data_IF_378291888214
#
_entry.id   IF_378291888214
#
_cell.length_a   1.000
_cell.length_b   1.000
_cell.length_c   1.000
_cell.angle_alpha   90.00
_cell.angle_beta   90.00
_cell.angle_gamma   90.00
#
_symmetry.space_group_name_H-M   'P 1'
#
loop_
_entity.id
_entity.type
_entity.pdbx_description
1 polymer ?
#
# COMPACT_ATOMS: atom_id res chain seq x y z
N UNK A 1 -12.00 28.89 26.44
CA UNK A 1 -11.74 28.16 25.83
C UNK A 1 -12.28 26.66 25.21
N UNK A 2 -12.57 26.95 23.94
CA UNK A 2 -13.34 25.30 23.55
C UNK A 2 -12.45 24.44 23.37
N UNK A 3 -12.61 23.71 24.16
CA UNK A 3 -11.58 22.39 24.13
C UNK A 3 -11.43 21.70 22.36
N UNK A 4 -10.64 21.37 22.43
CA UNK A 4 -10.22 20.59 21.33
C UNK A 4 -11.31 19.57 20.71
N UNK A 5 -10.93 18.48 21.72
CA UNK A 5 -12.30 17.47 21.55
C UNK A 5 -13.26 18.21 21.77
N UNK A 6 -13.96 19.16 22.22
CA UNK A 6 -14.98 19.68 21.73
C UNK A 6 -15.79 19.94 20.14
N UNK A 7 -14.82 20.80 19.84
CA UNK A 7 -14.46 21.46 18.75
C UNK A 7 -14.34 20.86 17.58
N UNK A 8 -13.85 19.46 17.78
CA UNK A 8 -13.67 18.19 16.57
C UNK A 8 -14.76 17.64 16.97
N UNK A 9 -15.39 17.66 17.63
CA UNK A 9 -16.86 16.82 17.68
C UNK A 9 -18.05 17.44 16.94
N UNK A 10 -17.99 19.02 17.35
CA UNK A 10 -18.94 19.97 16.23
C UNK A 10 -18.73 19.74 14.91
N UNK A 11 -17.56 20.14 14.29
CA UNK A 11 -16.90 19.88 13.33
C UNK A 11 -17.18 18.60 12.87
N UNK A 12 -16.91 17.02 13.31
CA UNK A 12 -17.32 15.78 12.78
C UNK A 12 -19.05 15.71 12.65
N UNK A 13 -19.77 16.87 13.61
CA UNK A 13 -21.20 16.12 13.45
C UNK A 13 -22.07 16.97 12.51
N UNK A 14 -21.19 18.40 12.08
CA UNK A 14 -21.79 19.06 10.77
C UNK A 14 -20.96 18.53 9.71
N UNK A 15 -20.16 17.44 9.44
CA UNK A 15 -18.97 17.64 8.29
C UNK A 15 -18.70 16.02 8.42
N UNK A 16 -19.64 14.82 8.78
CA UNK A 16 -19.41 13.58 8.86
C UNK A 16 -18.54 13.39 7.84
N UNK A 17 -18.49 13.09 6.46
CA UNK A 17 -18.28 12.29 5.36
C UNK A 17 -16.34 12.83 5.46
N UNK A 18 -16.38 14.47 5.71
CA UNK A 18 -14.77 14.91 5.66
C UNK A 18 -14.29 14.44 7.02
N UNK A 19 -14.68 14.34 8.24
CA UNK A 19 -14.49 13.95 9.10
C UNK A 19 -14.30 11.86 9.21
N UNK A 20 -14.80 11.44 8.27
CA UNK A 20 -14.70 10.23 8.53
C UNK A 20 -13.30 9.90 7.33
N UNK A 21 -12.89 10.85 6.52
CA UNK A 21 -11.89 10.86 5.79
C UNK A 21 -10.53 11.77 6.07
N UNK A 22 -10.67 12.28 6.92
CA UNK A 22 -9.47 12.95 7.75
C UNK A 22 -9.17 11.60 9.12
N UNK A 23 -9.41 10.79 9.49
CA UNK A 23 -9.61 9.97 10.79
C UNK A 23 -9.28 8.68 10.00
N UNK A 24 -9.96 8.35 8.70
CA UNK A 24 -9.15 7.05 7.57
C UNK A 24 -8.15 7.27 7.71
N UNK A 25 -7.71 9.15 6.93
CA UNK A 25 -6.34 9.06 6.66
C UNK A 25 -5.30 9.24 7.47
N UNK A 26 -5.72 9.69 8.66
CA UNK A 26 -4.54 9.23 9.70
C UNK A 26 -4.23 8.25 10.32
N UNK A 27 -5.27 7.31 9.92
CA UNK A 27 -5.46 6.03 10.48
C UNK A 27 -4.14 5.36 9.22
N UNK A 28 -4.62 5.30 8.24
CA UNK A 28 -3.96 4.61 7.15
C UNK A 28 -2.35 4.83 7.36
N UNK A 29 -2.39 6.20 7.01
CA UNK A 29 -0.88 6.60 7.09
C UNK A 29 0.25 6.27 9.02
N UNK A 30 -0.87 6.06 9.92
CA UNK A 30 -0.37 5.47 11.35
C UNK A 30 -0.06 3.91 10.86
N UNK A 31 -0.61 2.70 10.33
CA UNK A 31 -0.64 2.05 9.90
C UNK A 31 0.70 2.06 8.72
N UNK A 32 1.20 2.76 7.54
CA UNK A 32 1.84 2.75 6.97
C UNK A 32 3.29 2.94 8.08
N UNK A 33 3.25 3.38 9.31
CA UNK A 33 4.35 3.91 9.85
C UNK A 33 4.68 2.49 10.37
N UNK A 34 3.49 1.91 10.96
CA UNK A 34 3.64 0.56 11.77
C UNK A 34 4.68 -0.42 10.66
N UNK A 35 4.02 -0.44 9.39
CA UNK A 35 4.61 -1.12 8.29
C UNK A 35 5.88 -1.25 8.12
N UNK A 36 6.56 -0.14 8.12
CA UNK A 36 8.27 0.38 8.12
C UNK A 36 8.52 -0.02 9.45
N UNK A 37 8.05 -0.12 10.33
CA UNK A 37 9.11 -0.74 11.34
C UNK A 37 8.87 -2.42 11.35
N UNK A 38 8.05 -2.86 11.03
CA UNK A 38 7.49 -4.13 11.01
C UNK A 38 8.56 -4.72 9.97
N UNK A 39 8.43 -4.36 8.46
CA UNK A 39 9.38 -4.53 7.40
C UNK A 39 10.77 -5.01 7.58
N UNK A 40 11.81 -4.31 8.38
CA UNK A 40 12.93 -4.41 8.27
C UNK A 40 13.22 -5.77 8.86
N UNK A 41 12.58 -6.13 10.53
CA UNK A 41 12.41 -7.41 10.96
C UNK A 41 12.03 -8.18 10.47
N UNK A 42 11.06 -8.07 9.56
CA UNK A 42 10.06 -9.40 8.91
C UNK A 42 11.03 -9.81 8.38
N UNK A 43 11.82 -9.78 6.95
CA UNK A 43 12.84 -9.23 6.14
C UNK A 43 13.94 -10.00 6.55
N UNK A 44 14.78 -9.37 7.65
CA UNK A 44 15.54 -9.89 8.59
C UNK A 44 15.49 -11.44 9.07
N UNK A 45 14.41 -11.94 8.92
CA UNK A 45 14.27 -13.46 9.67
C UNK A 45 13.91 -14.18 8.68
N UNK A 46 13.44 -13.60 7.37
CA UNK A 46 13.22 -14.42 6.08
C UNK A 46 14.92 -14.40 5.29
N UNK A 47 15.26 -13.53 5.42
CA UNK A 47 16.83 -13.31 4.92
C UNK A 47 17.84 -14.66 5.63
N UNK A 48 17.31 -15.66 6.45
CA UNK A 48 18.28 -16.40 6.54
C UNK A 48 17.41 -18.10 5.94
N UNK A 49 16.70 -17.65 5.32
CA UNK A 49 16.07 -19.46 4.17
C UNK A 49 16.71 -19.34 3.16
N UNK A 50 16.22 -20.21 2.68
CA UNK A 50 17.23 -21.08 1.56
C UNK A 50 15.85 -20.31 0.66
N UNK A 51 14.73 -19.70 0.93
CA UNK A 51 14.24 -18.81 0.09
C UNK A 51 14.32 -17.73 -0.68
N UNK A 52 15.35 -17.23 -0.21
CA UNK A 52 16.03 -16.20 -0.75
C UNK A 52 16.42 -16.67 -2.23
N UNK A 53 17.17 -17.65 -2.44
CA UNK A 53 17.07 -18.47 -3.68
C UNK A 53 16.01 -19.16 -4.47
N UNK A 54 15.21 -18.66 -3.87
CA UNK A 54 13.50 -18.93 -5.12
C UNK A 54 13.21 -17.98 -5.92
N UNK A 55 12.97 -18.02 -7.16
CA UNK A 55 12.42 -16.98 -7.70
C UNK A 55 10.81 -16.62 -7.98
N UNK A 56 10.67 -15.35 -7.74
CA UNK A 56 9.30 -15.43 -7.42
C UNK A 56 8.71 -14.18 -8.65
N UNK A 57 8.62 -14.69 -9.80
CA UNK A 57 8.28 -12.82 -10.37
C UNK A 57 6.98 -13.46 -11.62
N UNK A 58 5.88 -13.14 -10.98
CA UNK A 58 4.54 -13.25 -11.83
C UNK A 58 3.62 -12.45 -11.90
N UNK A 59 2.39 -12.64 -13.02
CA UNK A 59 1.92 -11.55 -13.78
C UNK A 59 2.43 -10.31 -13.93
N UNK A 60 3.37 -10.61 -15.42
CA UNK A 60 3.60 -9.65 -16.18
C UNK A 60 2.67 -9.10 -16.79
N UNK A 61 3.13 -7.53 -16.75
CA UNK A 61 2.12 -6.14 -17.15
C UNK A 61 3.71 -5.11 -17.58
N UNK A 62 3.71 -4.99 -18.92
CA UNK A 62 4.40 -3.32 -19.55
C UNK A 62 6.56 -4.57 -18.96
N UNK A 63 6.91 -2.78 -19.30
CA UNK A 63 8.50 -3.22 -19.66
C UNK A 63 9.33 -2.45 -18.78
N UNK A 64 9.70 -2.46 -17.85
CA UNK A 64 11.43 -1.88 -17.20
C UNK A 64 12.09 -0.67 -18.19
N UNK A 65 12.61 0.19 -17.53
CA UNK A 65 13.51 0.97 -18.54
C UNK A 65 14.13 0.43 -19.17
N UNK A 66 14.75 -0.46 -19.16
CA UNK A 66 16.26 -1.36 -19.74
C UNK A 66 15.01 -2.58 -20.81
N UNK A 67 14.15 -2.54 -21.00
CA UNK A 67 13.82 -3.39 -21.95
C UNK A 67 13.18 -4.58 -21.21
N UNK A 68 13.55 -5.04 -19.98
CA UNK A 68 12.94 -6.21 -19.02
C UNK A 68 11.53 -6.48 -19.00
N UNK A 69 10.52 -7.65 -18.75
CA UNK A 69 9.37 -7.58 -18.52
C UNK A 69 9.21 -7.06 -16.87
N UNK A 70 8.21 -6.40 -17.00
CA UNK A 70 7.95 -5.75 -15.77
C UNK A 70 6.98 -6.89 -14.96
N UNK A 71 6.90 -7.15 -13.46
CA UNK A 71 6.17 -8.08 -12.89
C UNK A 71 5.61 -7.44 -12.02
N UNK A 72 4.20 -7.38 -11.85
CA UNK A 72 3.38 -7.10 -10.29
C UNK A 72 3.77 -7.89 -9.37
N UNK A 73 4.19 -8.70 -8.98
CA UNK A 73 5.65 -9.51 -8.26
C UNK A 73 6.72 -9.79 -8.59
N UNK A 74 7.63 -8.98 -8.80
CA UNK A 74 9.22 -8.94 -8.93
C UNK A 74 9.96 -9.38 -7.91
N UNK A 75 10.55 -10.26 -7.59
CA UNK A 75 11.26 -11.27 -6.46
C UNK A 75 11.99 -12.24 -7.15
N UNK A 76 12.83 -11.35 -7.78
CA UNK A 76 13.79 -12.48 -8.45
C UNK A 76 14.91 -12.95 -7.29
N UNK A 77 15.33 -14.24 -8.09
CA UNK A 77 16.14 -14.86 -6.87
C UNK A 77 17.59 -14.21 -6.56
N UNK A 78 18.27 -14.50 -5.35
CA UNK A 78 19.04 -14.19 -4.88
C UNK A 78 19.11 -12.79 -3.65
N UNK A 79 19.90 -12.73 -3.34
CA UNK A 79 20.25 -11.97 -1.57
C UNK A 79 20.31 -10.04 -2.22
N UNK A 80 19.59 -9.35 -2.18
CA UNK A 80 19.32 -8.25 -2.15
C UNK A 80 20.65 -7.45 -2.44
N UNK A 81 21.38 -7.54 -0.84
CA UNK A 81 22.85 -6.92 -1.45
C UNK A 81 23.81 -7.31 -2.13
N UNK A 82 23.34 -8.53 -3.34
CA UNK A 82 24.29 -8.81 -3.91
C UNK A 82 23.34 -8.79 -5.77
N UNK A 83 22.78 -7.73 -5.55
CA UNK A 83 21.94 -7.43 -6.69
C UNK A 83 20.79 -8.15 -6.98
N UNK A 84 20.36 -9.47 -6.31
CA UNK A 84 18.95 -10.19 -6.29
C UNK A 84 17.97 -9.49 -5.61
N UNK A 85 16.98 -10.21 -6.62
CA UNK A 85 15.48 -9.36 -5.73
C UNK A 85 15.10 -9.82 -4.39
N UNK A 86 15.70 -10.69 -3.65
CA UNK A 86 15.55 -11.13 -2.29
C UNK A 86 14.59 -12.58 -2.67
N UNK A 87 14.23 -13.13 -3.73
CA UNK A 87 13.10 -14.39 -3.82
C UNK A 87 11.85 -14.11 -3.57
N UNK A 88 11.65 -15.16 -3.56
CA UNK A 88 10.44 -15.62 -2.13
C UNK A 88 10.34 -15.77 -1.08
N UNK A 89 11.61 -15.64 -0.39
CA UNK A 89 11.79 -14.60 1.25
C UNK A 89 11.22 -13.25 1.35
N UNK A 90 11.39 -12.53 0.16
CA UNK A 90 11.19 -11.01 0.41
C UNK A 90 9.95 -10.89 0.40
N UNK A 91 9.77 -11.54 -0.88
CA UNK A 91 7.60 -11.54 -0.91
C UNK A 91 6.86 -12.11 0.41
N UNK A 92 7.62 -13.42 0.83
CA UNK A 92 6.55 -13.65 2.01
C UNK A 92 6.66 -12.68 3.15
N UNK A 93 8.14 -11.97 3.30
CA UNK A 93 8.79 -10.81 4.09
C UNK A 93 7.23 -9.13 3.81
N UNK A 94 7.04 -9.26 2.77
CA UNK A 94 6.07 -8.25 2.33
C UNK A 94 5.02 -8.76 2.53
N UNK A 95 4.36 -9.61 1.93
CA UNK A 95 2.80 -10.14 2.35
C UNK A 95 2.46 -10.28 3.79
N UNK A 96 3.39 -10.91 4.27
CA UNK A 96 3.49 -11.16 5.87
C UNK A 96 2.85 -9.69 6.99
N UNK A 97 3.90 -8.77 6.62
CA UNK A 97 3.95 -7.28 6.97
C UNK A 97 2.65 -6.72 6.92
N UNK A 98 2.04 -7.18 5.37
CA UNK A 98 0.76 -6.05 4.86
C UNK A 98 -0.33 -6.83 5.26
N UNK A 99 -0.54 -8.19 5.83
CA UNK A 99 -1.39 -8.65 6.20
C UNK A 99 -1.73 -8.33 7.45
N UNK A 100 -0.65 -8.46 8.81
CA UNK A 100 -0.53 -7.91 9.68
C UNK A 100 -1.15 -6.80 10.10
N UNK A 101 -0.86 -5.99 9.10
CA UNK A 101 -1.30 -4.34 9.28
C UNK A 101 -2.58 -3.95 8.57
N UNK A 102 -2.94 -4.81 7.51
CA UNK A 102 -4.14 -5.06 7.18
C UNK A 102 -5.07 -5.31 8.18
N UNK A 103 -5.39 -6.01 8.70
CA UNK A 103 -5.88 -6.66 9.75
C UNK A 103 -6.57 -5.54 11.04
N UNK A 104 -5.12 -5.22 11.49
CA UNK A 104 -5.24 -3.53 12.28
C UNK A 104 -5.98 -2.70 12.01
N UNK A 105 -5.53 -2.48 10.53
CA UNK A 105 -6.15 -1.38 10.01
C UNK A 105 -8.10 -1.60 9.76
N UNK A 106 -8.17 -2.76 9.62
CA UNK A 106 -9.61 -3.11 9.28
C UNK A 106 -10.40 -3.12 10.51
N UNK A 107 -10.08 -3.22 11.81
CA UNK A 107 -10.50 -3.18 12.91
C UNK A 107 -10.19 -1.68 13.19
N UNK A 108 -9.43 -0.69 13.21
CA UNK A 108 -9.51 0.37 13.62
C UNK A 108 -10.41 1.26 12.45
N UNK A 109 -9.94 1.23 11.21
CA UNK A 109 -11.13 1.40 10.26
C UNK A 109 -12.60 0.90 10.56
N UNK A 110 -12.88 -0.18 11.00
CA UNK A 110 -13.91 -0.54 11.23
C UNK A 110 -14.86 0.36 12.57
N UNK A 111 -13.48 0.00 13.54
CA UNK A 111 -14.61 1.09 14.97
C UNK A 111 -14.45 2.02 15.00
N UNK A 112 -13.05 3.05 14.33
CA UNK A 112 -13.17 4.46 14.76
C UNK A 112 -13.45 5.22 13.53
N UNK A 113 -13.24 5.09 12.18
CA UNK A 113 -13.70 5.92 11.11
C UNK A 113 -15.01 6.14 11.00
N UNK A 114 -15.30 4.61 10.80
CA UNK A 114 -16.79 4.09 10.22
C UNK A 114 -17.93 3.92 11.42
N UNK A 115 -17.30 3.40 12.17
CA UNK A 115 -17.84 2.78 13.35
C UNK A 115 -19.37 2.03 13.29
N UNK A 116 -18.87 1.01 12.48
CA UNK A 116 -19.74 0.13 11.71
C UNK A 116 -20.34 -1.01 12.64
N UNK A 117 -21.74 -1.06 12.80
CA UNK A 117 -22.44 -2.19 13.05
C UNK A 117 -22.40 -3.40 12.43
N UNK A 118 -21.93 -3.77 10.92
CA UNK A 118 -21.89 -4.69 10.10
C UNK A 118 -21.05 -5.96 10.89
N UNK A 119 -21.59 -7.33 10.55
CA UNK A 119 -21.24 -7.98 10.84
C UNK A 119 -19.51 -8.60 10.65
N UNK A 120 -18.71 -8.60 11.51
CA UNK A 120 -17.25 -8.36 11.71
C UNK A 120 -17.23 -9.04 10.09
N UNK A 121 -17.14 -11.06 10.37
CA UNK A 121 -17.30 -11.75 9.47
C UNK A 121 -16.84 -11.57 7.69
N UNK A 122 -18.64 -11.04 7.47
CA UNK A 122 -18.64 -10.38 6.26
C UNK A 122 -18.24 -8.82 5.60
N UNK A 123 -17.79 -8.29 6.74
CA UNK A 123 -17.33 -6.77 6.60
C UNK A 123 -15.43 -7.24 5.97
N UNK A 124 -15.13 -7.90 6.61
CA UNK A 124 -13.65 -8.73 6.86
C UNK A 124 -13.22 -9.33 5.26
N UNK A 125 -14.58 -10.36 5.02
CA UNK A 125 -14.24 -11.25 3.89
C UNK A 125 -13.96 -9.52 2.42
N UNK A 126 -15.38 -9.13 2.32
CA UNK A 126 -15.08 -8.27 1.58
C UNK A 126 -14.06 -6.89 1.52
N UNK A 127 -13.32 -6.78 2.61
CA UNK A 127 -12.34 -5.69 2.94
C UNK A 127 -11.03 -6.76 2.63
N UNK A 128 -11.01 -7.57 2.95
CA UNK A 128 -9.65 -8.37 2.36
C UNK A 128 -9.86 -8.42 0.42
N UNK A 129 -11.40 -8.83 -0.03
CA UNK A 129 -11.42 -9.15 -1.12
C UNK A 129 -10.84 -7.61 -2.00
N UNK A 130 -11.33 -6.65 -1.79
CA UNK A 130 -11.45 -5.65 -1.99
C UNK A 130 -9.42 -5.16 -1.85
N UNK A 131 -9.15 -4.96 -0.76
CA UNK A 131 -7.48 -4.93 -0.34
C UNK A 131 -6.42 -5.69 -1.83
N UNK A 132 -6.99 -6.90 -1.95
CA UNK A 132 -6.60 -7.76 -2.96
C UNK A 132 -6.75 -7.36 -4.29
N UNK A 133 -7.96 -7.12 -4.69
CA UNK A 133 -7.68 -6.21 -6.14
C UNK A 133 -7.29 -4.98 -6.50
N UNK A 134 -7.32 -3.84 -5.19
CA UNK A 134 -6.70 -2.44 -5.39
C UNK A 134 -5.38 -2.42 -5.39
N UNK A 135 -4.72 -3.55 -4.48
CA UNK A 135 -3.37 -3.55 -4.54
C UNK A 135 -2.58 -4.35 -5.88
N UNK A 136 -3.16 -5.12 -6.33
CA UNK A 136 -3.02 -5.81 -7.53
C UNK A 136 -3.05 -5.28 -8.78
N UNK A 137 -4.44 -4.46 -8.40
CA UNK A 137 -4.83 -3.55 -9.73
C UNK A 137 -3.55 -2.21 -9.68
N UNK A 138 -3.10 -1.86 -8.76
CA UNK A 138 -2.38 -0.57 -8.30
C UNK A 138 -1.27 -1.04 -9.04
N UNK A 139 -0.37 -1.83 -8.31
CA UNK A 139 0.56 -2.65 -9.12
C UNK A 139 0.41 -2.94 -10.42
N UNK A 140 -0.17 -3.40 -10.84
CA UNK A 140 0.01 -3.52 -12.54
C UNK A 140 -0.24 -2.16 -13.28
N UNK A 141 -1.32 -1.24 -13.21
CA UNK A 141 -1.04 -0.13 -13.81
C UNK A 141 0.17 0.92 -13.32
N UNK A 142 0.81 0.39 -12.36
CA UNK A 142 2.08 0.97 -12.07
C UNK A 142 2.97 0.61 -13.22
N UNK A 143 3.05 -0.75 -13.82
CA UNK A 143 3.48 -1.73 -15.08
C UNK A 143 3.70 -0.73 -16.26
N UNK A 144 2.66 0.13 -16.31
CA UNK A 144 2.25 0.59 -17.87
C UNK A 144 2.38 2.07 -17.68
N UNK A 145 2.75 2.71 -16.30
CA UNK A 145 3.17 4.39 -15.90
C UNK A 145 4.40 4.41 -16.10
N UNK A 146 5.35 3.55 -14.95
CA UNK A 146 6.85 3.39 -14.48
C UNK A 146 7.56 4.02 -15.50
N UNK A 147 7.83 3.35 -16.47
CA UNK A 147 8.98 3.66 -17.89
C UNK A 147 8.63 5.41 -18.48
N UNK A 148 7.34 5.94 -18.64
CA UNK A 148 7.25 6.60 -19.16
C UNK A 148 7.48 7.75 -18.44
N UNK A 149 7.15 7.69 -16.95
CA UNK A 149 7.31 8.96 -15.86
C UNK A 149 9.22 9.27 -15.30
N UNK A 150 9.93 7.84 -15.56
CA UNK A 150 11.03 8.00 -15.44
C UNK A 150 12.06 8.24 -16.60
N UNK A 151 11.50 7.50 -17.75
CA UNK A 151 12.05 8.29 -19.17
C UNK A 151 12.19 10.40 -19.00
N UNK A 152 11.04 10.53 -18.58
CA UNK A 152 10.71 12.23 -18.66
C UNK A 152 11.38 12.63 -17.59
N UNK A 153 11.85 12.49 -16.25
CA UNK A 153 12.54 13.10 -15.39
C UNK A 153 13.82 12.69 -15.34
N UNK A 154 14.43 11.45 -16.17
CA UNK A 154 15.59 11.24 -15.95
C UNK A 154 16.40 12.12 -17.72
N UNK A 155 15.54 12.38 -18.22
CA UNK A 155 15.76 13.26 -19.56
C UNK A 155 16.05 14.80 -19.25
N UNK A 156 14.94 15.02 -18.32
CA UNK A 156 14.98 16.72 -18.03
C UNK A 156 16.01 17.10 -17.09
N UNK A 157 16.68 16.13 -16.08
CA UNK A 157 17.17 16.21 -15.00
C UNK A 157 17.98 15.53 -14.76
N UNK A 158 18.77 14.67 -15.86
CA UNK A 158 20.06 13.82 -15.45
C UNK A 158 19.72 12.30 -14.99
N UNK A 159 20.23 11.25 -14.54
CA UNK A 159 19.91 9.95 -13.89
C UNK A 159 19.86 10.28 -12.86
N UNK A 160 20.66 10.76 -11.78
CA UNK A 160 20.40 10.61 -10.59
C UNK A 160 19.38 11.25 -10.01
N UNK A 161 19.53 12.87 -10.30
CA UNK A 161 18.06 13.32 -9.70
C UNK A 161 16.61 13.32 -10.34
N UNK A 162 16.84 13.03 -11.52
CA UNK A 162 15.35 12.37 -12.21
C UNK A 162 14.90 11.00 -11.90
N UNK A 163 15.52 10.15 -11.31
CA UNK A 163 15.22 8.98 -10.73
C UNK A 163 14.68 9.05 -9.49
N UNK A 164 15.37 9.69 -8.40
CA UNK A 164 15.09 10.27 -7.25
C UNK A 164 13.30 10.82 -7.50
N UNK A 165 13.31 11.68 -8.63
CA UNK A 165 11.82 12.50 -8.34
C UNK A 165 11.29 11.74 -8.91
N UNK A 166 11.43 10.50 -10.03
CA UNK A 166 10.45 9.60 -10.66
C UNK A 166 9.77 8.66 -9.52
N UNK A 167 10.52 8.21 -8.50
CA UNK A 167 10.45 7.58 -7.81
C UNK A 167 9.37 7.96 -6.89
N UNK A 168 9.71 9.21 -6.37
CA UNK A 168 8.85 9.80 -5.44
C UNK A 168 7.48 9.84 -6.40
N UNK A 169 6.95 10.51 -7.47
CA UNK A 169 6.01 11.18 -8.28
C UNK A 169 5.14 9.63 -8.46
N UNK A 170 6.01 8.24 -8.69
CA UNK A 170 5.63 6.93 -8.90
C UNK A 170 4.81 6.72 -7.74
N UNK A 171 5.85 6.71 -6.50
CA UNK A 171 4.85 6.59 -4.96
C UNK A 171 3.83 7.56 -4.89
N UNK A 172 3.51 8.56 -5.40
CA UNK A 172 2.67 9.53 -5.01
C UNK A 172 1.30 9.43 -5.98
N UNK A 173 1.53 8.73 -7.38
CA UNK A 173 0.38 8.50 -8.18
C UNK A 173 -0.42 7.29 -7.89
N UNK A 174 0.67 6.08 -7.00
CA UNK A 174 0.14 4.62 -6.78
C UNK A 174 -1.00 4.98 -5.00
N UNK A 175 -0.35 5.59 -4.23
CA UNK A 175 -0.45 6.08 -2.70
C UNK A 175 -2.07 6.81 -3.45
N UNK A 176 -2.15 7.61 -4.15
CA UNK A 176 -3.68 8.62 -4.87
C UNK A 176 -4.60 7.33 -5.45
N UNK A 177 -3.98 6.70 -6.25
CA UNK A 177 -5.17 5.65 -7.06
C UNK A 177 -5.96 4.58 -5.74
N UNK A 178 -4.62 4.15 -4.79
CA UNK A 178 -4.99 3.16 -3.95
C UNK A 178 -6.10 3.97 -2.68
N UNK A 179 -5.89 4.91 -2.66
CA UNK A 179 -6.39 6.02 -1.27
C UNK A 179 -8.10 6.24 -1.79
N UNK A 180 -7.77 7.00 -3.06
CA UNK A 180 -9.05 7.26 -3.68
C UNK A 180 -10.34 6.29 -4.32
N UNK A 181 -9.70 5.22 -4.80
CA UNK A 181 -10.30 4.10 -4.76
C UNK A 181 -11.13 2.78 -3.15
N UNK A 182 -9.74 2.94 -2.36
CA UNK A 182 -10.49 2.27 -1.07
C UNK A 182 -11.46 2.81 -0.46
N UNK A 183 -10.97 4.53 -0.15
CA UNK A 183 -11.58 5.08 0.74
C UNK A 183 -13.33 4.86 0.48
N UNK A 184 -14.20 5.32 -0.90
CA UNK A 184 -15.23 5.09 -1.21
C UNK A 184 -15.72 3.83 -0.79
N UNK A 185 -14.99 2.46 -1.27
CA UNK A 185 -15.11 1.21 -1.13
C UNK A 185 -15.31 0.85 0.23
N UNK A 186 -14.51 1.40 1.36
CA UNK A 186 -14.55 1.38 2.75
C UNK A 186 -15.93 1.60 3.04
N UNK A 187 -16.27 3.12 2.62
CA UNK A 187 -17.52 3.21 3.29
C UNK A 187 -19.12 2.60 3.18
N UNK A 188 -18.57 2.14 1.52
CA UNK A 188 -19.63 0.88 1.25
C UNK A 188 -19.67 -0.52 2.44
N UNK A 189 -18.38 -1.18 2.63
CA UNK A 189 -18.22 -2.61 3.15
C UNK A 189 -18.70 -2.06 4.73
N UNK A 190 -18.65 -0.35 5.42
CA UNK A 190 -18.74 -0.34 6.64
C UNK A 190 -19.85 0.80 6.97
N UNK A 191 -20.91 0.69 5.84
CA UNK A 191 -21.64 1.70 6.24
C UNK A 191 -22.95 1.03 7.01
N UNK A 192 -23.29 1.72 7.98
CA UNK A 192 -24.33 1.98 9.15
C UNK A 192 -25.48 1.50 8.47
N UNK A 193 -26.21 0.04 9.28
CA UNK A 193 -28.11 0.19 8.56
C UNK A 193 -28.79 1.03 9.32
#
# INVERSE_FOLDING_TARGET
>A
MTNIKTAWRLFADKHEGIAQFIVFFLISNGVTVLQMIMMPVIKYLFGFTSLVSTNYQIIPVGHNLDGSVYYVFDYAAGAIAEGGGGGLAYFLAVEITLLIAQVINFFLQRNVTFKSESGIAKAAFWYFIAWVIISVGAAALQGLYKSPIYNFFMNAMGTGAGMTIADIITMLINCIISFWVFFPIMKLIFKKN
#
